data_IF_727145200293
#
_entry.id   IF_727145200293
#
_cell.length_a   1.000
_cell.length_b   1.000
_cell.length_c   1.000
_cell.angle_alpha   90.00
_cell.angle_beta   90.00
_cell.angle_gamma   90.00
#
_symmetry.space_group_name_H-M   'P 1'
#
loop_
_entity.id
_entity.type
_entity.pdbx_description
1 polymer ?
#
# COMPACT_ATOMS: atom_id res chain seq x y z
N UNK A 1 -40.40 21.31 32.27
CA UNK A 1 -39.71 20.88 30.91
C UNK A 1 -38.86 20.03 31.09
N UNK A 2 -39.11 18.71 30.59
CA UNK A 2 -38.12 18.23 30.56
C UNK A 2 -37.57 18.32 28.82
N UNK A 3 -36.24 18.89 29.29
CA UNK A 3 -35.33 18.80 28.04
C UNK A 3 -35.01 17.84 27.24
N UNK A 4 -35.55 17.56 25.75
CA UNK A 4 -35.92 16.27 25.12
C UNK A 4 -34.21 16.18 24.90
N UNK A 5 -33.50 14.61 25.62
CA UNK A 5 -32.07 14.05 25.55
C UNK A 5 -31.86 14.02 23.79
N UNK A 6 -32.62 14.11 22.74
CA UNK A 6 -32.38 14.13 21.20
C UNK A 6 -31.82 15.22 20.97
N UNK A 7 -31.99 16.47 21.48
CA UNK A 7 -31.32 17.79 20.88
C UNK A 7 -29.78 17.80 21.62
N UNK A 8 -29.68 17.60 22.55
CA UNK A 8 -28.59 17.43 23.24
C UNK A 8 -27.58 16.12 22.48
N UNK A 9 -28.01 15.43 22.11
CA UNK A 9 -27.08 14.22 21.27
C UNK A 9 -26.95 14.63 20.13
N UNK A 10 -27.64 15.01 19.53
CA UNK A 10 -27.69 16.28 18.23
C UNK A 10 -26.16 17.18 17.78
N UNK A 11 -25.93 18.05 19.11
CA UNK A 11 -25.37 18.75 19.38
C UNK A 11 -23.81 18.40 19.67
N UNK A 12 -24.17 17.43 20.18
CA UNK A 12 -22.89 16.60 20.78
C UNK A 12 -22.24 15.89 19.29
N UNK A 13 -22.58 15.31 18.52
CA UNK A 13 -22.87 14.48 17.26
C UNK A 13 -22.02 15.56 15.93
N UNK A 14 -22.82 17.11 16.22
CA UNK A 14 -22.21 18.12 15.24
C UNK A 14 -20.93 18.10 16.03
N UNK A 15 -20.49 18.53 16.98
CA UNK A 15 -19.25 18.63 17.45
C UNK A 15 -18.16 18.36 17.29
N UNK A 16 -18.59 16.72 17.67
CA UNK A 16 -17.86 15.57 17.04
C UNK A 16 -17.50 15.56 15.96
N UNK A 17 -18.19 15.99 14.52
CA UNK A 17 -18.65 15.84 13.46
C UNK A 17 -16.81 16.71 12.69
N UNK A 18 -17.48 18.05 13.31
CA UNK A 18 -16.54 19.28 13.35
C UNK A 18 -15.21 19.05 13.40
N UNK A 19 -15.03 18.08 14.68
CA UNK A 19 -13.55 18.08 15.52
C UNK A 19 -12.88 17.12 14.19
N UNK A 20 -13.76 15.91 13.78
CA UNK A 20 -13.26 15.07 13.06
C UNK A 20 -13.02 15.39 11.75
N UNK A 21 -13.63 16.14 11.15
CA UNK A 21 -13.08 17.66 10.07
C UNK A 21 -12.26 18.02 9.97
N UNK A 22 -11.96 18.72 11.19
CA UNK A 22 -10.49 19.46 11.60
C UNK A 22 -9.65 18.74 11.48
N UNK A 23 -9.15 17.39 12.14
CA UNK A 23 -8.10 15.99 12.10
C UNK A 23 -7.86 15.91 10.65
N UNK A 24 -8.91 15.34 10.18
CA UNK A 24 -8.83 14.67 8.45
C UNK A 24 -8.14 15.93 7.78
N UNK A 25 -8.96 17.42 8.01
CA UNK A 25 -7.57 18.21 7.41
C UNK A 25 -6.73 18.72 8.20
N UNK A 26 -5.98 18.46 8.69
CA UNK A 26 -4.30 18.56 9.60
C UNK A 26 -3.95 17.60 9.16
N UNK A 27 -4.62 16.61 8.88
CA UNK A 27 -3.55 14.73 8.28
C UNK A 27 -3.02 15.15 7.02
N UNK A 28 -4.51 15.81 6.02
CA UNK A 28 -3.72 16.34 4.26
C UNK A 28 -2.94 17.56 4.41
N UNK A 29 -2.60 17.74 5.36
CA UNK A 29 -1.58 19.19 5.44
C UNK A 29 -0.38 18.65 5.59
N UNK A 30 -0.26 17.53 6.43
CA UNK A 30 1.04 16.60 6.89
C UNK A 30 1.06 15.54 5.68
N UNK A 31 0.53 15.29 4.96
CA UNK A 31 0.74 14.42 3.82
C UNK A 31 1.21 15.18 2.98
N UNK A 32 0.89 16.53 2.62
CA UNK A 32 1.49 17.28 1.70
C UNK A 32 2.49 17.75 1.71
N UNK A 33 2.82 18.18 3.11
CA UNK A 33 4.40 18.53 3.31
C UNK A 33 5.62 17.56 3.44
N UNK A 34 4.82 16.00 3.93
CA UNK A 34 5.64 14.88 3.87
C UNK A 34 6.17 14.70 2.09
N UNK A 35 5.24 14.82 1.38
CA UNK A 35 5.05 14.61 -0.40
C UNK A 35 6.00 15.85 -0.67
N UNK A 36 6.03 16.97 -0.51
CA UNK A 36 7.09 18.23 -0.99
C UNK A 36 8.62 17.75 -0.13
N UNK A 37 8.52 17.59 0.91
CA UNK A 37 9.56 17.08 1.61
C UNK A 37 10.56 16.16 1.30
N UNK A 38 9.92 14.93 0.18
CA UNK A 38 10.36 13.84 -0.45
C UNK A 38 11.12 14.33 -1.42
N UNK A 39 10.26 15.02 -2.50
CA UNK A 39 10.53 15.50 -3.92
C UNK A 39 11.61 16.71 -3.49
N UNK A 40 11.56 17.11 -2.40
CA UNK A 40 13.33 17.75 -1.86
C UNK A 40 14.30 17.05 -1.65
N UNK A 41 14.08 16.08 -1.14
CA UNK A 41 14.90 15.01 -0.31
C UNK A 41 15.74 14.16 -1.85
N UNK A 42 14.84 13.91 -2.95
CA UNK A 42 15.19 13.39 -4.30
C UNK A 42 15.67 14.42 -4.85
N UNK A 43 15.67 15.50 -5.13
CA UNK A 43 16.02 16.74 -5.98
C UNK A 43 17.58 16.66 -5.39
N UNK A 44 17.76 16.69 -4.15
CA UNK A 44 19.33 16.73 -3.30
C UNK A 44 20.22 15.71 -3.41
N UNK A 45 19.27 14.39 -3.24
CA UNK A 45 20.28 12.95 -3.01
C UNK A 45 20.19 11.96 -4.52
N UNK A 46 19.18 12.69 -5.37
CA UNK A 46 19.34 11.52 -6.24
C UNK A 46 18.52 10.38 -5.96
N UNK A 47 18.02 10.14 -4.75
CA UNK A 47 17.44 9.10 -4.01
C UNK A 47 16.05 8.96 -3.58
N UNK A 48 14.49 8.31 -3.99
CA UNK A 48 13.94 8.27 -2.91
C UNK A 48 13.57 8.47 -2.27
N UNK A 49 12.90 9.99 -1.39
CA UNK A 49 12.56 8.93 0.35
C UNK A 49 12.21 8.21 0.42
N UNK A 50 12.07 7.50 1.73
CA UNK A 50 11.24 6.39 1.89
C UNK A 50 10.87 6.37 3.56
N UNK A 51 9.40 5.99 3.99
CA UNK A 51 9.43 6.19 5.46
C UNK A 51 9.72 4.80 6.04
N UNK A 52 10.63 4.73 7.32
CA UNK A 52 11.51 3.58 7.68
C UNK A 52 10.27 2.46 8.43
N UNK A 53 9.16 2.53 8.58
CA UNK A 53 7.68 2.23 8.58
C UNK A 53 6.78 2.13 7.82
N UNK A 54 6.36 1.32 7.33
CA UNK A 54 4.95 1.13 6.73
C UNK A 54 5.33 1.83 5.30
N UNK A 55 4.04 2.35 4.70
CA UNK A 55 4.30 2.71 2.98
C UNK A 55 3.89 4.15 3.06
N UNK A 56 4.57 5.34 2.07
CA UNK A 56 3.96 6.66 1.65
C UNK A 56 2.61 6.66 0.46
N UNK A 57 2.09 6.39 1.97
CA UNK A 57 0.49 6.66 1.32
C UNK A 57 -0.14 7.68 1.30
N UNK A 58 -1.11 8.47 0.49
CA UNK A 58 -1.76 9.72 -0.09
C UNK A 58 -3.09 9.83 0.47
N UNK A 59 -3.58 10.12 1.41
CA UNK A 59 -5.08 9.95 1.39
C UNK A 59 -5.96 11.23 1.01
N UNK A 60 -5.26 11.65 -0.33
CA UNK A 60 -5.69 13.13 -0.80
C UNK A 60 -7.35 13.17 -1.29
N UNK A 61 -7.81 11.67 -1.65
CA UNK A 61 -9.13 12.00 -2.22
C UNK A 61 -10.42 11.96 -1.03
N UNK A 62 -9.62 11.94 0.38
CA UNK A 62 -10.95 12.64 1.54
C UNK A 62 -11.44 13.81 1.60
N UNK A 63 -12.15 14.92 0.96
CA UNK A 63 -12.58 15.86 0.80
C UNK A 63 -13.60 16.01 1.92
N UNK A 64 -14.00 16.82 3.00
CA UNK A 64 -15.05 17.12 3.74
C UNK A 64 -16.10 17.41 3.09
N UNK A 65 -16.04 17.29 2.08
CA UNK A 65 -17.83 18.04 1.67
C UNK A 65 -18.34 16.82 0.90
N UNK A 66 -18.23 15.55 1.27
CA UNK A 66 -18.90 14.42 1.15
C UNK A 66 -19.93 13.47 2.61
N UNK A 67 -20.66 14.24 3.05
CA UNK A 67 -20.57 13.85 4.49
C UNK A 67 -22.40 14.09 4.70
N UNK A 68 -23.12 13.14 4.69
CA UNK A 68 -24.01 12.78 4.97
C UNK A 68 -24.13 11.50 6.37
N UNK A 69 -24.50 11.50 7.30
CA UNK A 69 -23.87 11.11 8.37
C UNK A 69 -24.10 9.40 8.31
N UNK A 70 -25.06 8.49 7.50
CA UNK A 70 -24.86 7.41 7.45
C UNK A 70 -24.18 7.42 6.33
N UNK A 71 -23.64 7.36 5.89
CA UNK A 71 -22.69 7.48 4.59
C UNK A 71 -21.37 7.61 5.29
N UNK A 72 -20.88 8.35 6.14
CA UNK A 72 -20.15 8.82 7.06
C UNK A 72 -19.38 7.28 7.56
N UNK A 73 -20.35 6.56 8.35
CA UNK A 73 -19.91 5.05 8.81
C UNK A 73 -19.21 4.61 8.47
N UNK A 74 -19.66 4.21 7.28
CA UNK A 74 -20.14 2.97 6.11
C UNK A 74 -18.78 3.60 5.37
N UNK A 75 -18.01 4.49 4.62
CA UNK A 75 -17.58 5.09 4.18
C UNK A 75 -16.28 5.49 5.20
N UNK A 76 -16.26 5.75 6.39
CA UNK A 76 -14.93 6.08 6.99
C UNK A 76 -14.84 4.52 7.45
N UNK A 77 -15.89 3.26 7.69
CA UNK A 77 -15.31 1.61 7.63
C UNK A 77 -14.83 1.23 6.75
N UNK A 78 -15.44 1.68 5.59
CA UNK A 78 -14.64 1.57 4.02
C UNK A 78 -13.21 1.99 3.96
N UNK A 79 -13.01 3.84 4.11
CA UNK A 79 -11.82 4.23 4.18
C UNK A 79 -10.82 4.12 5.10
N UNK A 80 -11.47 3.73 6.39
CA UNK A 80 -10.27 2.87 7.46
C UNK A 80 -9.93 1.48 7.27
N UNK A 81 -10.63 0.82 6.81
CA UNK A 81 -10.27 -0.75 6.23
C UNK A 81 -9.92 -0.81 4.79
N UNK A 82 -10.20 -0.05 4.30
CA UNK A 82 -9.94 0.21 2.80
C UNK A 82 -9.04 1.34 2.54
N UNK A 83 -9.10 2.20 3.79
CA UNK A 83 -7.67 3.03 3.84
C UNK A 83 -6.67 3.18 3.95
N UNK A 84 -6.38 1.73 4.47
CA UNK A 84 -4.85 1.30 4.64
C UNK A 84 -4.32 0.85 3.24
N UNK A 85 -5.40 0.62 2.31
CA UNK A 85 -5.18 -0.07 0.77
C UNK A 85 -5.24 0.86 -0.43
N UNK A 86 -4.76 1.76 -0.73
CA UNK A 86 -5.05 3.30 -1.75
C UNK A 86 -6.27 2.35 -3.28
N UNK A 87 -7.12 3.09 -3.48
CA UNK A 87 -7.98 2.46 -4.30
C UNK A 87 -7.08 2.07 -5.90
N UNK A 88 -7.26 1.48 -6.64
CA UNK A 88 -6.89 0.59 -7.36
C UNK A 88 -6.79 -0.55 -7.88
N UNK A 89 -6.36 -1.50 -8.94
CA UNK A 89 -5.83 -2.78 -9.06
C UNK A 89 -4.55 -3.41 -8.01
N UNK A 90 -4.62 -4.07 -7.18
CA UNK A 90 -3.99 -4.38 -6.32
C UNK A 90 -2.90 -5.33 -7.13
N UNK A 91 -1.79 -4.58 -7.62
CA UNK A 91 -0.78 -6.03 -8.15
C UNK A 91 0.46 -6.68 -7.54
N UNK A 92 0.52 -7.89 -7.01
CA UNK A 92 2.04 -8.20 -6.43
C UNK A 92 2.81 -8.21 -7.00
N UNK A 93 3.93 -7.94 -6.12
CA UNK A 93 5.59 -8.32 -6.76
C UNK A 93 6.09 -8.96 -6.02
N UNK A 94 6.89 -10.35 -5.66
CA UNK A 94 7.77 -10.76 -4.87
C UNK A 94 9.20 -11.09 -5.52
N UNK A 95 10.29 -11.13 -5.09
CA UNK A 95 11.44 -11.30 -6.03
C UNK A 95 12.71 -11.37 -4.50
N UNK A 96 13.86 -12.06 -5.17
CA UNK A 96 14.79 -12.44 -3.88
C UNK A 96 15.59 -10.85 -3.66
N UNK A 97 16.53 -11.26 -2.54
CA UNK A 97 17.40 -10.01 -2.45
C UNK A 97 18.75 -10.29 -3.54
N UNK A 98 18.83 -11.04 -3.85
CA UNK A 98 20.17 -11.09 -5.46
C UNK A 98 19.79 -10.95 -6.83
N UNK A 99 18.39 -11.09 -7.03
CA UNK A 99 17.72 -10.83 -8.46
C UNK A 99 17.57 -9.46 -8.48
N UNK A 100 18.76 -9.09 -9.17
CA UNK A 100 18.88 -7.57 -9.92
C UNK A 100 18.82 -7.37 -11.12
N UNK A 101 17.83 -8.05 -12.24
CA UNK A 101 17.48 -8.37 -12.87
C UNK A 101 16.67 -6.91 -13.47
N UNK A 102 17.25 -5.88 -13.54
CA UNK A 102 16.67 -4.26 -13.82
C UNK A 102 15.41 -4.25 -14.88
N UNK A 103 16.17 -4.50 -15.90
CA UNK A 103 15.51 -4.46 -16.76
C UNK A 103 13.93 -5.52 -17.64
N UNK A 104 14.43 -6.18 -16.76
CA UNK A 104 13.29 -7.67 -16.69
C UNK A 104 12.04 -7.24 -15.97
N UNK A 105 11.85 -6.88 -14.71
CA UNK A 105 11.20 -6.45 -13.45
C UNK A 105 10.65 -5.09 -14.00
N UNK A 106 11.51 -4.18 -14.52
CA UNK A 106 10.68 -2.92 -15.16
C UNK A 106 9.59 -3.58 -16.45
N UNK A 107 10.27 -3.72 -17.06
CA UNK A 107 9.01 -4.70 -18.28
C UNK A 107 8.09 -5.38 -18.19
N UNK A 108 8.18 -5.96 -17.07
CA UNK A 108 7.28 -7.13 -16.44
C UNK A 108 5.96 -6.15 -15.88
N UNK A 109 6.71 -5.03 -14.99
CA UNK A 109 6.01 -3.68 -14.23
C UNK A 109 5.07 -2.42 -15.02
N UNK A 110 6.06 -2.44 -15.89
CA UNK A 110 5.45 -1.84 -17.21
C UNK A 110 4.29 -2.38 -18.29
N UNK A 111 4.60 -3.54 -18.45
CA UNK A 111 3.23 -4.50 -18.79
C UNK A 111 1.74 -4.80 -17.98
N UNK A 112 2.27 -5.06 -16.37
CA UNK A 112 1.01 -4.76 -16.26
C UNK A 112 0.93 -3.82 -15.80
N UNK A 113 1.18 -2.54 -15.74
CA UNK A 113 0.59 -1.36 -15.70
C UNK A 113 -0.02 -0.84 -17.09
N UNK A 114 0.10 -0.97 -18.02
CA UNK A 114 -0.74 -0.92 -19.63
C UNK A 114 -2.05 -1.80 -19.57
N UNK A 115 -1.83 -3.18 -18.78
CA UNK A 115 -3.41 -3.63 -18.59
C UNK A 115 -3.97 -3.26 -17.43
N UNK A 116 -3.30 -2.49 -16.37
CA UNK A 116 -4.69 -1.77 -15.24
C UNK A 116 -3.77 -0.55 -14.75
N UNK A 117 -3.76 0.58 -15.55
CA UNK A 117 -3.49 1.72 -15.62
C UNK A 117 -3.51 2.35 -14.16
N UNK A 118 -4.86 1.81 -13.49
CA UNK A 118 -5.02 2.07 -11.87
C UNK A 118 -4.29 1.24 -11.12
N UNK A 119 -3.08 0.50 -11.44
CA UNK A 119 -2.64 -0.40 -10.39
C UNK A 119 -2.16 0.44 -9.30
N UNK A 120 -1.80 -0.58 -8.21
CA UNK A 120 -1.55 -0.18 -7.17
C UNK A 120 -0.25 -1.38 -6.46
N UNK A 121 0.95 -1.60 -6.64
CA UNK A 121 2.32 -2.19 -6.54
C UNK A 121 1.81 -2.73 -4.81
N UNK A 122 2.27 -3.98 -4.59
CA UNK A 122 1.97 -4.43 -3.45
C UNK A 122 3.65 -5.48 -3.19
N UNK A 123 4.10 -5.33 -1.94
CA UNK A 123 5.74 -6.02 -2.17
C UNK A 123 6.03 -6.33 -1.21
N UNK A 124 6.70 -7.27 -0.56
CA UNK A 124 7.36 -7.21 0.75
C UNK A 124 8.54 -6.03 1.18
N UNK A 125 8.21 -5.02 0.87
CA UNK A 125 9.47 -3.86 1.36
C UNK A 125 11.28 -4.17 1.35
N UNK A 126 11.70 -5.14 1.09
CA UNK A 126 13.30 -5.51 1.19
C UNK A 126 13.76 -4.29 0.95
N UNK A 127 14.93 -4.09 1.58
CA UNK A 127 15.86 -2.49 0.85
C UNK A 127 16.62 -2.63 -0.06
N UNK A 128 16.86 -4.21 -0.65
CA UNK A 128 17.81 -4.56 -1.81
C UNK A 128 17.16 -5.68 -2.39
N UNK A 129 17.55 -5.99 -4.01
CA UNK A 129 16.96 -6.66 -5.04
C UNK A 129 15.84 -6.33 -5.85
N UNK A 130 15.22 -7.43 -5.78
CA UNK A 130 14.02 -7.23 -7.15
C UNK A 130 12.85 -6.34 -6.21
N UNK A 131 12.48 -6.55 -5.00
CA UNK A 131 11.57 -5.80 -4.31
C UNK A 131 11.90 -3.82 -4.19
N UNK A 132 13.52 -3.90 -3.99
CA UNK A 132 13.75 -2.35 -4.25
C UNK A 132 13.73 -1.75 -5.51
N UNK A 133 13.55 -2.70 -7.01
CA UNK A 133 13.87 -2.37 -7.97
C UNK A 133 12.42 -1.98 -8.19
N UNK A 134 11.81 -3.17 -7.91
CA UNK A 134 10.11 -3.04 -8.13
C UNK A 134 9.57 -1.66 -7.39
N UNK A 135 9.98 -0.99 -6.21
CA UNK A 135 9.71 -0.09 -5.52
C UNK A 135 10.59 1.51 -6.10
N UNK A 136 11.43 1.12 -6.98
CA UNK A 136 11.87 2.42 -7.36
C UNK A 136 10.99 2.19 -8.72
N UNK A 137 11.17 1.40 -9.60
CA UNK A 137 9.94 1.18 -10.53
C UNK A 137 8.86 2.39 -10.46
N UNK A 138 7.87 1.92 -9.51
CA UNK A 138 7.15 2.33 -8.58
C UNK A 138 6.80 4.05 -8.38
N UNK A 139 8.09 4.13 -7.84
CA UNK A 139 8.05 5.50 -7.89
C UNK A 139 8.15 6.46 -9.35
N UNK A 140 9.33 5.86 -9.99
CA UNK A 140 9.89 6.72 -11.45
C UNK A 140 8.38 6.60 -12.25
N UNK A 141 7.49 5.75 -12.24
CA UNK A 141 6.11 5.77 -13.08
C UNK A 141 4.80 6.10 -12.24
N UNK A 142 5.46 6.58 -11.07
CA UNK A 142 4.70 7.66 -10.07
C UNK A 142 2.97 6.13 -9.64
N UNK A 143 3.37 5.48 -9.59
CA UNK A 143 2.21 4.57 -8.84
C UNK A 143 2.62 4.14 -7.51
N UNK A 144 1.40 4.54 -7.36
CA UNK A 144 0.85 3.79 -6.24
C UNK A 144 1.52 2.51 -5.52
N UNK A 145 2.55 2.54 -4.17
CA UNK A 145 2.89 1.29 -3.59
C UNK A 145 3.04 1.20 -2.38
N UNK A 146 2.85 -0.25 -1.67
CA UNK A 146 2.49 -0.82 -0.07
C UNK A 146 3.17 -1.92 0.59
N UNK A 147 4.25 -1.55 0.81
CA UNK A 147 5.37 -2.69 1.44
C UNK A 147 4.57 -2.94 2.63
N UNK A 148 4.87 -4.66 2.57
CA UNK A 148 4.31 -5.36 3.46
C UNK A 148 5.40 -5.65 3.98
N UNK A 149 6.32 -5.18 4.95
CA UNK A 149 7.34 -5.58 5.65
C UNK A 149 7.04 -6.48 6.47
N UNK A 150 8.26 -7.56 7.14
CA UNK A 150 8.19 -8.37 8.53
C UNK A 150 7.68 -7.50 10.09
N UNK A 151 7.47 -7.87 10.06
CA UNK A 151 7.09 -7.69 12.51
C UNK A 151 7.90 -8.95 12.52
N UNK A 152 9.37 -8.48 12.86
CA UNK A 152 9.78 -9.09 13.59
C UNK A 152 9.95 -9.27 14.86
N UNK A 153 9.15 -7.86 15.56
CA UNK A 153 8.85 -7.82 16.93
C UNK A 153 8.08 -8.44 17.52
N UNK A 154 6.82 -8.81 16.35
CA UNK A 154 5.91 -9.43 17.41
C UNK A 154 5.41 -11.08 16.21
N UNK A 155 6.34 -11.72 15.34
CA UNK A 155 6.14 -12.59 15.04
C UNK A 155 7.76 -13.27 14.50
N UNK A 156 8.59 -12.89 15.37
CA UNK A 156 10.48 -13.67 15.16
C UNK A 156 10.85 -14.32 13.93
N UNK A 157 10.88 -15.49 13.68
CA UNK A 157 11.62 -16.11 12.64
C UNK A 157 10.13 -16.41 11.95
N UNK A 158 8.98 -16.13 12.22
CA UNK A 158 7.59 -16.71 11.37
C UNK A 158 7.01 -15.10 10.64
N UNK A 159 8.17 -13.98 11.21
CA UNK A 159 7.22 -12.76 10.45
C UNK A 159 7.49 -12.61 8.86
N UNK A 160 8.65 -12.86 8.41
CA UNK A 160 8.56 -13.03 6.70
C UNK A 160 7.07 -14.23 5.77
N UNK A 161 6.70 -15.23 6.52
CA UNK A 161 5.52 -15.78 6.43
C UNK A 161 4.50 -15.40 6.26
N UNK A 162 4.13 -14.81 7.62
CA UNK A 162 3.75 -14.12 8.19
C UNK A 162 2.57 -12.32 7.42
N UNK A 163 3.89 -11.96 7.16
CA UNK A 163 3.84 -11.01 5.72
C UNK A 163 3.22 -11.39 4.88
N UNK A 164 3.30 -12.82 4.52
CA UNK A 164 3.11 -13.27 3.05
C UNK A 164 1.27 -13.74 2.86
N UNK A 165 0.83 -13.74 4.08
CA UNK A 165 -0.37 -14.28 4.86
C UNK A 165 -0.79 -13.00 4.97
N UNK A 166 -0.52 -11.51 5.26
CA UNK A 166 -0.73 -10.49 5.15
C UNK A 166 -0.71 -9.66 3.88
N UNK A 167 -0.21 -9.64 3.05
CA UNK A 167 -0.06 -9.61 1.91
C UNK A 167 -0.87 -10.26 0.66
N UNK A 168 -1.30 -11.48 0.77
CA UNK A 168 -2.44 -12.42 0.02
C UNK A 168 -3.64 -11.55 0.60
N UNK A 169 -4.04 -11.38 1.78
CA UNK A 169 -5.32 -10.71 2.44
C UNK A 169 -6.16 -9.53 1.79
N UNK A 170 -5.53 -9.21 1.14
CA UNK A 170 -5.26 -7.80 0.42
C UNK A 170 -6.24 -8.37 -1.34
N UNK A 171 -5.82 -9.72 -1.37
CA UNK A 171 -6.63 -10.04 -2.95
C UNK A 171 -6.18 -9.68 -3.58
N UNK A 172 -4.97 -9.69 -3.97
CA UNK A 172 -4.30 -9.37 -5.29
C UNK A 172 -5.22 -9.79 -6.00
N UNK A 173 -5.15 -9.13 -7.41
CA UNK A 173 -5.23 -9.42 -8.75
C UNK A 173 -4.63 -10.42 -9.50
N UNK A 174 -3.11 -10.20 -9.34
CA UNK A 174 -2.16 -11.02 -9.84
C UNK A 174 -0.86 -10.88 -9.15
N UNK A 175 -0.25 -11.85 -8.99
CA UNK A 175 1.34 -12.18 -8.24
C UNK A 175 2.52 -12.64 -9.39
N UNK A 176 2.95 -11.02 -9.49
CA UNK A 176 4.81 -11.08 -10.44
C UNK A 176 5.30 -11.75 -9.15
N UNK A 177 6.06 -12.54 -10.18
CA UNK A 177 7.37 -13.16 -9.33
C UNK A 177 8.33 -13.74 -9.72
N UNK A 178 9.61 -13.21 -9.64
CA UNK A 178 11.26 -13.30 -9.91
C UNK A 178 11.76 -14.39 -9.10
N UNK A 179 13.02 -14.82 -9.01
CA UNK A 179 13.76 -15.76 -8.85
C UNK A 179 14.15 -15.15 -7.13
N UNK A 180 13.86 -16.26 -5.74
CA UNK A 180 13.77 -15.80 -4.66
C UNK A 180 14.21 -16.86 -4.01
N UNK A 181 14.01 -16.88 -2.66
CA UNK A 181 13.77 -18.08 -1.26
C UNK A 181 13.14 -18.72 -1.58
N UNK A 182 12.55 -19.59 -0.54
CA UNK A 182 11.79 -20.05 0.07
C UNK A 182 10.43 -19.47 0.71
N UNK A 183 10.63 -18.30 0.96
CA UNK A 183 10.13 -17.09 1.31
C UNK A 183 8.45 -16.81 0.05
N UNK A 184 10.08 -16.74 -0.90
CA UNK A 184 9.06 -16.06 -2.36
C UNK A 184 8.59 -17.30 -2.67
N UNK A 185 8.68 -18.72 -2.71
CA UNK A 185 7.92 -19.41 -3.33
C UNK A 185 6.87 -19.45 -2.18
N UNK A 186 7.03 -19.77 -1.00
CA UNK A 186 5.83 -19.48 -0.04
C UNK A 186 5.19 -18.83 -0.87
N UNK A 187 4.98 -17.67 -1.03
CA UNK A 187 4.15 -16.42 -1.64
C UNK A 187 3.22 -16.95 -2.18
N UNK A 188 3.92 -17.47 -3.77
CA UNK A 188 3.26 -18.34 -4.74
C UNK A 188 2.66 -19.52 -4.77
N UNK A 189 3.18 -20.22 -4.03
CA UNK A 189 2.86 -21.57 -3.64
C UNK A 189 1.07 -21.01 -3.13
N UNK A 190 1.04 -19.95 -1.81
CA UNK A 190 -0.17 -19.31 -1.14
C UNK A 190 -1.12 -19.20 -2.38
N UNK A 191 -0.53 -18.12 -3.15
CA UNK A 191 -1.14 -17.56 -4.23
C UNK A 191 -2.12 -18.17 -5.23
N UNK A 192 -1.27 -19.32 -5.76
CA UNK A 192 -1.95 -20.24 -6.59
C UNK A 192 -3.07 -21.02 -5.79
N UNK A 193 -3.00 -21.69 -4.55
CA UNK A 193 -4.04 -22.45 -3.70
C UNK A 193 -5.02 -21.03 -3.61
N UNK A 194 -5.01 -20.06 -3.39
CA UNK A 194 -5.99 -18.86 -3.59
C UNK A 194 -6.71 -18.67 -4.97
N UNK A 195 -5.91 -19.07 -5.78
CA UNK A 195 -6.70 -19.25 -7.07
C UNK A 195 -6.36 -17.43 -7.66
N UNK A 196 -4.85 -16.81 -7.23
CA UNK A 196 -4.59 -15.70 -7.58
C UNK A 196 -3.78 -16.21 -8.84
N UNK A 197 -3.64 -15.24 -10.09
CA UNK A 197 -2.60 -15.93 -11.18
C UNK A 197 -1.53 -15.59 -10.73
N UNK A 198 -0.42 -16.35 -10.68
CA UNK A 198 0.65 -16.26 -10.68
C UNK A 198 1.21 -15.97 -12.29
N UNK A 199 2.32 -14.57 -12.30
CA UNK A 199 3.09 -14.63 -13.22
C UNK A 199 4.64 -15.01 -12.90
N UNK A 200 5.12 -16.51 -13.45
CA UNK A 200 6.28 -16.42 -12.44
C UNK A 200 7.21 -16.45 -13.78
N UNK A 201 8.72 -15.76 -13.36
CA UNK A 201 9.92 -15.99 -14.07
C UNK A 201 10.54 -16.65 -13.76
N UNK A 202 11.67 -17.28 -14.47
CA UNK A 202 12.81 -18.17 -14.24
C UNK A 202 13.68 -17.17 -14.19
N UNK A 203 15.07 -18.11 -13.33
CA UNK A 203 16.59 -17.45 -13.68
C UNK A 203 17.16 -18.22 -15.06
N UNK A 204 17.16 -17.26 -15.55
CA UNK A 204 17.93 -16.95 -17.26
C UNK A 204 19.03 -18.69 -16.94
N UNK A 205 18.64 -19.76 -17.48
CA UNK A 205 19.43 -20.80 -17.06
C UNK A 205 20.77 -20.47 -17.93
N UNK A 206 21.84 -20.57 -16.97
CA UNK A 206 23.17 -20.73 -17.12
C UNK A 206 23.29 -22.19 -17.82
#
# INVERSE_FOLDING_TARGET
QEQDGSEVKSVELERLTAEGITYIERRNVLEIMRDEAADLYEAQTGSAWRPRTGSKVSHQAMTASVIDSRDFLAARRHAETEGLVPAGTKIAFAGGLDCNDHDRIWDALDKAREKHPDMVLIHGGSPRGAERIAACWAENRKVTQIAFKPDWNRHAKAAPFRRNDQLLSVVPYGLIVFPGSGITDNLADKARRLGIPVWRFAEDGA
#
